data_IF_497752122007
#
_entry.id   IF_497752122007
#
_cell.length_a   1.000
_cell.length_b   1.000
_cell.length_c   1.000
_cell.angle_alpha   90.00
_cell.angle_beta   90.00
_cell.angle_gamma   90.00
#
_symmetry.space_group_name_H-M   'P 1'
#
loop_
_entity.id
_entity.type
_entity.pdbx_description
1 polymer ?
#
# COMPACT_ATOMS: atom_id res chain seq x y z
N UNK A 1 -71.40 16.95 -15.95
CA UNK A 1 -71.04 16.58 -14.87
C UNK A 1 -70.41 15.36 -15.60
N UNK A 2 -68.80 14.77 -15.87
CA UNK A 2 -68.32 13.35 -15.56
C UNK A 2 -66.77 13.55 -15.75
N UNK A 3 -65.81 13.45 -15.10
CA UNK A 3 -64.39 14.06 -15.08
C UNK A 3 -63.87 12.45 -15.16
N UNK A 4 -63.38 12.53 -16.85
CA UNK A 4 -62.44 11.16 -17.08
C UNK A 4 -61.26 11.50 -16.94
N UNK A 5 -60.42 10.66 -16.04
CA UNK A 5 -59.27 10.61 -16.19
C UNK A 5 -58.51 9.94 -16.77
N UNK A 6 -57.61 9.90 -17.44
CA UNK A 6 -56.71 8.89 -18.25
C UNK A 6 -55.25 9.34 -18.02
N UNK A 7 -54.55 8.38 -17.09
CA UNK A 7 -53.47 8.33 -16.56
C UNK A 7 -52.44 8.16 -17.42
N UNK A 8 -51.27 9.36 -17.68
CA UNK A 8 -49.99 8.96 -18.08
C UNK A 8 -49.13 7.91 -16.84
N UNK A 9 -48.94 6.74 -17.95
CA UNK A 9 -47.62 6.18 -16.79
C UNK A 9 -46.47 6.94 -17.79
N UNK A 10 -45.41 7.37 -16.80
CA UNK A 10 -44.29 8.24 -16.36
C UNK A 10 -43.58 6.38 -16.44
N UNK A 11 -42.53 5.70 -17.22
CA UNK A 11 -41.41 5.14 -16.69
C UNK A 11 -40.35 5.47 -16.07
N UNK A 12 -40.76 5.37 -15.05
CA UNK A 12 -39.41 5.67 -13.80
C UNK A 12 -38.38 4.64 -14.43
N UNK A 13 -37.15 5.98 -15.73
CA UNK A 13 -35.65 4.81 -15.68
C UNK A 13 -34.89 5.48 -14.63
N UNK A 14 -34.51 4.19 -13.39
CA UNK A 14 -33.32 3.93 -12.68
C UNK A 14 -32.49 3.80 -13.45
N UNK A 15 -31.96 5.49 -13.34
CA UNK A 15 -30.02 5.86 -13.53
C UNK A 15 -29.68 5.35 -12.28
N UNK A 16 -28.86 4.41 -12.09
CA UNK A 16 -27.82 3.88 -11.58
C UNK A 16 -26.82 5.19 -11.61
N UNK A 17 -26.58 5.78 -10.54
CA UNK A 17 -25.49 6.60 -9.76
C UNK A 17 -24.35 5.83 -9.55
N UNK A 18 -23.14 5.63 -10.79
CA UNK A 18 -21.70 5.01 -10.22
C UNK A 18 -21.32 5.93 -9.19
N UNK A 19 -21.07 5.10 -8.05
CA UNK A 19 -20.29 5.92 -7.36
C UNK A 19 -19.14 5.97 -7.50
N UNK A 20 -18.30 7.26 -7.50
CA UNK A 20 -17.34 7.37 -8.09
C UNK A 20 -16.34 7.38 -7.15
N UNK A 21 -15.38 6.54 -7.15
CA UNK A 21 -14.44 5.89 -5.92
C UNK A 21 -12.80 7.14 -6.30
N UNK A 22 -12.30 7.08 -4.98
CA UNK A 22 -10.91 7.12 -5.41
C UNK A 22 -10.62 5.65 -6.09
N UNK A 23 -9.98 5.76 -7.30
CA UNK A 23 -9.58 4.20 -7.62
C UNK A 23 -8.08 4.24 -7.70
N UNK A 24 -7.69 3.93 -6.37
CA UNK A 24 -7.04 3.03 -6.39
C UNK A 24 -6.75 1.82 -6.25
N UNK A 25 -6.27 1.36 -7.74
CA UNK A 25 -6.29 -0.21 -7.55
C UNK A 25 -5.28 -0.85 -7.13
N UNK A 26 -5.21 -2.07 -7.44
CA UNK A 26 -4.50 -3.00 -6.76
C UNK A 26 -4.57 -3.80 -8.18
N UNK A 27 -5.27 -4.04 -9.05
CA UNK A 27 -5.82 -4.51 -10.06
C UNK A 27 -5.34 -4.02 -11.60
N UNK A 28 -5.23 -2.59 -11.64
CA UNK A 28 -4.42 -2.05 -12.50
C UNK A 28 -3.22 -1.47 -12.90
N UNK A 29 -2.96 -1.21 -14.15
CA UNK A 29 -1.21 -0.72 -13.74
C UNK A 29 -1.58 0.60 -13.61
N UNK A 30 -0.36 1.81 -13.31
CA UNK A 30 -0.11 2.35 -12.76
C UNK A 30 1.23 3.19 -12.87
N UNK A 31 1.30 4.29 -12.98
CA UNK A 31 2.57 5.11 -12.85
C UNK A 31 3.47 4.90 -11.55
N UNK A 32 3.35 4.43 -10.33
CA UNK A 32 3.56 4.86 -9.29
C UNK A 32 2.57 3.46 -8.58
N UNK A 33 3.63 2.53 -8.06
CA UNK A 33 3.02 1.01 -7.51
C UNK A 33 4.04 1.31 -6.21
N UNK A 34 3.09 0.97 -5.14
CA UNK A 34 3.39 1.06 -3.51
C UNK A 34 3.23 -0.50 -3.37
N UNK A 35 4.29 -1.15 -2.48
CA UNK A 35 4.24 -2.49 -1.62
C UNK A 35 4.29 -1.92 -0.39
N UNK A 36 3.10 -1.64 -0.03
CA UNK A 36 3.14 -1.32 1.67
C UNK A 36 3.97 -1.91 2.72
N UNK A 37 4.18 -3.60 2.50
CA UNK A 37 4.74 -4.53 3.93
C UNK A 37 5.63 -5.23 3.07
N UNK A 38 6.65 -5.14 3.19
CA UNK A 38 7.99 -5.74 2.99
C UNK A 38 8.52 -6.93 4.53
N UNK A 39 8.82 -7.97 4.36
CA UNK A 39 9.42 -8.81 5.19
C UNK A 39 10.24 -9.71 5.20
N UNK A 40 11.68 -9.62 5.51
CA UNK A 40 12.94 -10.49 5.61
C UNK A 40 12.68 -11.35 7.24
N UNK A 41 13.21 -12.05 7.74
CA UNK A 41 13.62 -12.83 8.62
C UNK A 41 14.06 -14.21 8.55
N UNK A 42 15.27 -14.15 8.07
CA UNK A 42 15.88 -15.23 7.48
C UNK A 42 16.05 -16.42 8.30
N UNK A 43 16.34 -16.41 9.53
CA UNK A 43 16.74 -17.21 10.87
C UNK A 43 15.36 -17.84 11.04
N UNK A 44 14.01 -17.20 10.88
CA UNK A 44 12.54 -17.66 10.88
C UNK A 44 12.31 -18.24 9.49
N UNK A 45 12.75 -18.15 8.54
CA UNK A 45 12.66 -18.55 7.12
C UNK A 45 11.73 -17.81 6.54
N UNK A 46 11.56 -16.61 6.76
CA UNK A 46 10.28 -15.32 6.04
C UNK A 46 11.69 -14.87 5.28
N UNK A 47 10.79 -14.52 3.42
CA UNK A 47 11.45 -13.61 3.17
C UNK A 47 10.09 -13.31 2.03
N UNK A 48 10.43 -12.02 1.22
CA UNK A 48 9.23 -11.61 0.60
C UNK A 48 10.00 -11.92 -0.98
N UNK A 49 9.06 -12.41 -2.08
CA UNK A 49 9.18 -12.00 -3.17
C UNK A 49 8.26 -11.51 -3.77
N UNK A 50 9.09 -10.06 -4.61
CA UNK A 50 8.52 -9.40 -4.95
C UNK A 50 8.43 -9.66 -6.37
N UNK A 51 7.26 -8.94 -7.15
CA UNK A 51 7.23 -9.96 -8.70
C UNK A 51 6.47 -7.77 -9.01
N UNK A 52 7.42 -7.38 -9.76
CA UNK A 52 7.16 -6.41 -10.70
C UNK A 52 6.66 -6.35 -12.52
N UNK A 53 5.75 -5.92 -12.65
CA UNK A 53 5.45 -6.31 -14.42
C UNK A 53 5.58 -4.77 -14.91
N UNK A 54 6.01 -4.46 -16.31
CA UNK A 54 5.47 -3.72 -17.28
C UNK A 54 4.58 -4.49 -18.53
N UNK A 55 3.12 -4.04 -18.30
CA UNK A 55 1.94 -3.74 -19.17
C UNK A 55 1.93 -3.60 -20.18
N UNK A 56 2.74 -3.25 -20.95
CA UNK A 56 2.96 -2.29 -22.28
C UNK A 56 4.28 -3.38 -23.10
N UNK A 57 3.67 -2.59 -24.31
CA UNK A 57 4.70 -2.98 -25.39
C UNK A 57 6.01 -2.18 -25.58
N UNK A 58 6.72 -1.37 -24.84
CA UNK A 58 7.21 -0.38 -24.80
C UNK A 58 8.16 -0.67 -23.54
N UNK A 59 9.69 -0.53 -23.45
CA UNK A 59 10.22 -0.79 -22.43
C UNK A 59 9.73 0.55 -21.37
N UNK A 60 9.99 0.13 -20.29
CA UNK A 60 9.67 1.44 -18.99
C UNK A 60 11.03 0.71 -18.22
N UNK A 61 11.13 2.34 -17.64
CA UNK A 61 12.25 2.91 -16.74
C UNK A 61 11.67 3.54 -15.22
N UNK A 62 12.47 2.65 -14.16
CA UNK A 62 11.67 2.60 -12.80
C UNK A 62 12.88 3.37 -11.82
N UNK A 63 12.32 4.52 -11.21
CA UNK A 63 13.35 4.39 -10.13
C UNK A 63 12.89 4.02 -8.75
N UNK A 64 13.50 2.95 -8.36
CA UNK A 64 12.31 2.47 -6.74
C UNK A 64 13.47 2.86 -5.84
N UNK A 65 12.32 3.07 -4.46
CA UNK A 65 13.23 3.26 -3.12
C UNK A 65 12.59 1.82 -2.41
N UNK A 66 13.08 1.42 -1.59
CA UNK A 66 13.37 0.49 -0.42
C UNK A 66 13.54 1.10 0.71
N UNK A 67 12.24 1.53 1.69
CA UNK A 67 12.65 2.28 3.14
C UNK A 67 12.74 0.96 4.41
N UNK A 68 13.70 1.41 4.63
CA UNK A 68 14.00 0.51 5.94
C UNK A 68 13.03 0.53 7.23
N UNK A 69 12.29 0.37 7.84
CA UNK A 69 11.43 1.03 8.68
C UNK A 69 11.51 -0.32 9.80
N UNK A 70 12.84 -0.99 9.53
CA UNK A 70 12.74 -1.92 10.81
C UNK A 70 13.04 -1.40 12.40
N UNK A 71 12.35 -1.53 13.47
CA UNK A 71 12.38 -1.06 14.64
C UNK A 71 14.24 -1.38 15.31
N UNK A 72 14.58 -0.81 16.18
CA UNK A 72 15.57 -1.15 16.46
C UNK A 72 15.21 -1.25 18.31
N UNK A 73 16.59 -1.89 18.88
CA UNK A 73 16.27 -2.64 20.12
C UNK A 73 17.70 -1.03 20.81
N UNK A 74 17.12 -0.12 21.14
CA UNK A 74 17.91 0.70 22.29
C UNK A 74 17.96 0.66 23.60
N UNK A 75 19.03 0.53 24.43
CA UNK A 75 19.26 0.43 25.86
C UNK A 75 19.55 -1.25 25.78
N UNK A 76 19.51 -2.03 25.02
CA UNK A 76 19.16 -3.41 24.95
C UNK A 76 19.89 -4.29 23.97
N UNK A 77 19.49 -5.63 23.61
CA UNK A 77 19.98 -6.47 22.83
C UNK A 77 19.22 -7.31 22.16
N UNK A 78 19.55 -7.87 20.93
CA UNK A 78 18.21 -8.44 19.84
C UNK A 78 17.56 -7.49 18.94
N UNK A 79 16.34 -8.01 18.53
CA UNK A 79 15.29 -7.18 17.59
C UNK A 79 14.41 -7.07 17.82
N UNK A 80 13.76 -6.28 17.19
CA UNK A 80 12.42 -5.39 17.68
C UNK A 80 11.43 -6.09 16.48
N UNK A 81 11.65 -6.78 16.05
CA UNK A 81 10.57 -7.63 15.13
C UNK A 81 9.74 -8.18 15.72
N UNK A 82 8.88 -8.20 16.01
CA UNK A 82 7.88 -8.96 16.55
C UNK A 82 6.77 -9.54 16.02
N UNK A 83 7.67 -10.56 15.06
CA UNK A 83 6.43 -11.54 14.36
C UNK A 83 5.65 -12.10 15.42
N UNK A 84 4.07 -12.14 15.07
CA UNK A 84 3.24 -12.74 15.74
C UNK A 84 3.31 -14.14 15.81
N UNK A 85 3.54 -14.33 17.31
CA UNK A 85 4.63 -15.29 17.30
C UNK A 85 5.81 -15.65 18.06
N UNK A 86 6.33 -14.79 17.86
CA UNK A 86 7.43 -14.42 18.93
C UNK A 86 7.66 -13.54 20.45
N UNK A 87 8.13 -14.05 20.85
CA UNK A 87 8.41 -13.26 21.96
C UNK A 87 9.53 -11.74 21.19
N UNK A 88 9.25 -10.73 21.91
CA UNK A 88 9.76 -9.77 21.68
C UNK A 88 11.52 -10.29 22.04
N UNK A 89 12.58 -10.34 21.11
CA UNK A 89 13.70 -10.57 21.57
C UNK A 89 14.73 -9.31 21.79
N UNK A 90 14.16 -8.08 21.97
CA UNK A 90 14.79 -6.84 22.91
C UNK A 90 15.16 -7.11 24.15
N UNK A 91 16.20 -6.91 24.59
CA UNK A 91 15.99 -6.74 26.20
C UNK A 91 16.16 -5.18 26.72
N UNK A 92 15.74 -4.48 25.89
CA UNK A 92 15.88 -3.12 25.92
C UNK A 92 14.29 -2.03 25.64
N UNK A 93 14.45 -1.37 24.93
CA UNK A 93 13.23 -0.58 24.35
C UNK A 93 13.15 -0.56 22.73
N UNK A 94 11.85 -0.66 22.27
CA UNK A 94 12.36 -0.78 20.82
C UNK A 94 11.11 0.61 20.34
N UNK A 95 11.84 1.50 19.36
CA UNK A 95 12.15 2.42 19.19
C UNK A 95 11.59 2.48 17.36
N UNK A 96 10.44 2.75 16.98
CA UNK A 96 10.17 2.67 15.43
C UNK A 96 10.80 4.30 15.09
N UNK A 97 11.90 4.44 14.41
CA UNK A 97 12.00 5.60 14.22
C UNK A 97 12.91 5.67 12.88
N UNK A 98 13.54 4.23 12.57
CA UNK A 98 14.07 4.30 11.34
C UNK A 98 13.31 4.49 10.12
N UNK A 99 14.08 5.61 9.30
CA UNK A 99 14.17 5.83 7.80
C UNK A 99 15.21 5.68 7.11
N UNK A 100 15.05 4.80 6.63
CA UNK A 100 16.64 4.38 6.00
C UNK A 100 16.43 4.27 4.65
N UNK A 101 16.43 5.00 3.52
CA UNK A 101 16.52 4.64 1.96
C UNK A 101 17.29 4.33 1.38
N UNK A 102 16.92 3.46 0.59
CA UNK A 102 18.09 2.59 -0.69
C UNK A 102 17.60 2.78 -1.69
N UNK A 103 17.62 3.85 -2.49
CA UNK A 103 17.34 3.41 -4.03
C UNK A 103 17.94 2.99 -5.10
N UNK A 104 17.43 2.71 -6.70
CA UNK A 104 17.80 1.53 -7.58
C UNK A 104 16.87 1.86 -8.76
N UNK A 105 17.57 2.05 -10.08
CA UNK A 105 16.92 1.69 -11.25
C UNK A 105 16.82 -0.01 -11.89
N UNK A 106 15.60 0.39 -12.40
CA UNK A 106 15.29 -1.07 -13.04
C UNK A 106 14.98 -0.59 -14.81
N UNK A 107 14.97 -1.20 -15.48
CA UNK A 107 14.49 -0.83 -16.69
C UNK A 107 13.76 -2.34 -16.93
N UNK A 108 12.49 -2.32 -17.19
CA UNK A 108 11.96 -3.36 -17.27
C UNK A 108 11.59 -3.36 -18.88
N UNK A 109 11.83 -4.67 -19.91
CA UNK A 109 11.21 -4.74 -21.27
C UNK A 109 9.87 -4.70 -21.37
N UNK A 110 9.39 -4.97 -22.86
CA UNK A 110 7.97 -5.31 -23.31
C UNK A 110 7.56 -6.62 -22.68
N UNK A 111 6.78 -6.22 -21.76
CA UNK A 111 5.65 -7.40 -21.23
C UNK A 111 6.19 -8.19 -20.42
N UNK A 112 7.29 -7.60 -19.83
CA UNK A 112 8.33 -8.13 -19.05
C UNK A 112 7.86 -8.17 -17.55
N UNK A 113 7.23 -9.43 -17.07
CA UNK A 113 7.58 -9.57 -15.57
C UNK A 113 8.93 -10.12 -15.10
N UNK A 114 9.29 -9.48 -13.86
CA UNK A 114 10.34 -9.67 -13.40
C UNK A 114 9.56 -9.75 -11.71
N UNK A 115 10.83 -11.34 -11.24
CA UNK A 115 10.62 -11.42 -9.35
C UNK A 115 11.93 -11.97 -9.14
N UNK A 116 11.89 -11.48 -7.64
CA UNK A 116 13.37 -11.41 -6.85
C UNK A 116 13.12 -12.06 -5.67
N UNK A 117 13.73 -12.39 -4.59
CA UNK A 117 13.34 -12.39 -3.12
C UNK A 117 14.10 -11.11 -2.67
N UNK A 118 13.76 -10.14 -1.42
CA UNK A 118 14.31 -9.17 -1.00
C UNK A 118 15.86 -9.06 -0.52
N UNK A 119 15.89 -10.32 0.08
CA UNK A 119 17.04 -10.55 0.84
C UNK A 119 18.12 -11.15 -0.60
N UNK A 120 17.94 -11.32 -1.29
CA UNK A 120 18.81 -11.18 -2.81
C UNK A 120 19.38 -10.70 -3.96
N UNK A 121 18.05 -9.70 -3.63
CA UNK A 121 18.24 -8.52 -4.77
C UNK A 121 18.34 -9.26 -6.11
N UNK A 122 18.32 -8.58 -7.18
CA UNK A 122 18.66 -8.93 -8.66
C UNK A 122 19.60 -7.91 -9.07
N UNK A 123 20.44 -9.07 -10.02
CA UNK A 123 21.58 -8.44 -10.76
C UNK A 123 21.94 -8.84 -12.04
N UNK A 124 23.10 -8.51 -13.14
CA UNK A 124 23.40 -9.01 -14.11
C UNK A 124 24.01 -10.25 -14.34
N UNK A 125 23.35 -11.15 -14.96
CA UNK A 125 23.84 -12.94 -14.57
C UNK A 125 25.24 -12.95 -14.66
N UNK A 126 25.47 -12.30 -15.39
CA UNK A 126 27.19 -12.07 -15.66
C UNK A 126 28.09 -11.90 -14.30
N UNK A 127 27.46 -10.74 -13.38
CA UNK A 127 28.04 -10.60 -11.95
C UNK A 127 28.08 -11.42 -10.85
N UNK A 128 27.13 -12.99 -11.32
CA UNK A 128 26.78 -13.89 -10.26
C UNK A 128 27.55 -15.15 -11.09
N UNK A 129 28.15 -15.61 -10.25
CA UNK A 129 28.02 -17.24 -10.43
C UNK A 129 27.10 -17.91 -9.96
N UNK A 130 26.43 -17.98 -9.03
CA UNK A 130 25.54 -18.33 -8.14
C UNK A 130 24.25 -19.13 -9.15
N UNK A 131 23.75 -20.12 -9.28
CA UNK A 131 22.62 -20.45 -10.78
C UNK A 131 21.23 -20.05 -9.68
N UNK A 132 21.51 -19.84 -8.78
CA UNK A 132 19.81 -19.87 -7.78
C UNK A 132 19.97 -18.41 -7.83
N UNK A 133 20.65 -17.58 -8.08
CA UNK A 133 20.47 -16.02 -7.90
C UNK A 133 19.63 -15.66 -8.70
N UNK A 134 18.48 -15.06 -8.91
CA UNK A 134 17.92 -14.15 -9.37
C UNK A 134 18.80 -13.32 -10.05
N UNK A 135 18.48 -13.15 -11.29
CA UNK A 135 19.44 -11.89 -12.20
C UNK A 135 19.12 -11.79 -13.73
N UNK A 136 19.45 -10.85 -14.51
CA UNK A 136 18.91 -9.84 -15.57
C UNK A 136 19.46 -10.43 -16.69
N UNK A 137 18.78 -11.42 -17.63
CA UNK A 137 19.60 -12.01 -18.25
C UNK A 137 19.77 -10.95 -19.47
N UNK A 138 18.95 -10.03 -20.30
CA UNK A 138 19.14 -9.13 -21.33
C UNK A 138 20.33 -8.18 -21.08
N UNK A 139 21.65 -8.43 -21.48
CA UNK A 139 22.68 -7.24 -21.64
C UNK A 139 22.40 -5.82 -22.54
N UNK A 140 21.54 -6.06 -23.33
CA UNK A 140 21.53 -5.47 -24.70
C UNK A 140 23.13 -5.59 -25.83
N UNK A 141 23.84 -6.44 -25.50
CA UNK A 141 25.02 -6.75 -25.88
C UNK A 141 25.40 -8.15 -26.55
N UNK A 142 24.93 -9.38 -25.50
CA UNK A 142 24.82 -10.74 -26.21
C UNK A 142 23.94 -11.15 -26.15
N UNK A 143 22.66 -10.73 -25.12
CA UNK A 143 21.62 -11.30 -25.01
C UNK A 143 20.61 -10.14 -24.99
N UNK A 144 19.59 -10.02 -25.92
CA UNK A 144 18.83 -8.96 -26.44
C UNK A 144 17.25 -9.28 -26.73
N UNK A 145 16.62 -8.59 -26.13
CA UNK A 145 15.17 -8.83 -26.20
C UNK A 145 14.73 -8.58 -27.30
N UNK A 146 13.52 -8.87 -27.33
CA UNK A 146 12.75 -8.71 -28.76
C UNK A 146 12.79 -6.91 -29.10
N UNK A 147 12.99 -6.58 -30.59
CA UNK A 147 13.48 -5.30 -30.59
C UNK A 147 14.61 -4.10 -30.21
N UNK A 148 15.48 -4.76 -29.63
CA UNK A 148 16.59 -4.05 -29.45
C UNK A 148 16.77 -4.22 -27.75
N UNK A 149 15.35 -5.03 -27.08
CA UNK A 149 15.66 -4.29 -26.04
C UNK A 149 16.15 -5.04 -24.31
N UNK A 150 16.70 -4.40 -23.43
CA UNK A 150 17.50 -5.17 -22.96
C UNK A 150 17.15 -4.38 -21.28
N UNK A 151 17.64 -4.89 -19.90
CA UNK A 151 17.28 -4.81 -18.91
C UNK A 151 18.97 -3.79 -18.34
N UNK A 152 19.64 -3.72 -19.38
CA UNK A 152 21.29 -2.97 -19.01
C UNK A 152 21.08 -1.70 -17.88
N UNK A 153 22.12 -1.62 -16.64
CA UNK A 153 21.98 -0.72 -16.34
C UNK A 153 20.80 -1.21 -14.96
N UNK A 154 20.12 -2.13 -14.97
CA UNK A 154 19.15 -2.70 -13.84
C UNK A 154 20.27 -3.52 -12.90
N UNK A 155 20.04 -2.58 -11.70
CA UNK A 155 20.77 -2.94 -10.26
C UNK A 155 19.72 -3.38 -9.06
N UNK A 156 19.10 -4.41 -8.63
CA UNK A 156 18.07 -4.18 -7.20
C UNK A 156 19.21 -4.86 -6.17
N UNK A 157 19.59 -4.08 -5.47
CA UNK A 157 20.53 -4.57 -4.22
C UNK A 157 19.46 -5.35 -3.25
N UNK A 158 19.74 -6.39 -2.80
CA UNK A 158 19.90 -6.88 -1.53
C UNK A 158 18.90 -6.16 -0.47
N UNK A 159 17.76 -6.05 0.54
CA UNK A 159 18.00 -5.56 1.56
C UNK A 159 18.96 -5.53 2.79
N UNK A 160 19.40 -4.57 3.42
CA UNK A 160 20.79 -4.65 4.00
C UNK A 160 20.67 -5.16 5.58
N UNK A 161 20.16 -5.76 5.56
CA UNK A 161 19.63 -6.88 6.58
C UNK A 161 19.18 -8.08 6.47
N UNK A 162 19.32 -9.36 7.23
CA UNK A 162 18.75 -10.42 7.61
C UNK A 162 17.10 -10.56 8.17
N UNK A 163 17.19 -9.21 8.58
CA UNK A 163 15.93 -9.23 9.62
C UNK A 163 15.62 -7.64 8.70
N UNK A 164 14.30 -7.48 8.61
CA UNK A 164 14.13 -6.18 7.02
C UNK A 164 12.39 -6.15 7.57
N UNK A 165 12.06 -5.12 7.77
CA UNK A 165 10.78 -4.50 7.87
C UNK A 165 10.41 -3.26 6.83
N UNK A 166 9.46 -2.96 6.10
CA UNK A 166 9.64 -1.68 5.61
C UNK A 166 8.53 -1.61 4.02
N UNK A 167 8.94 -0.71 3.18
CA UNK A 167 7.98 -1.33 1.90
C UNK A 167 8.98 -1.11 0.80
N UNK A 168 8.51 -0.74 -0.18
CA UNK A 168 8.98 -0.92 -1.84
C UNK A 168 8.06 0.19 -2.22
N UNK A 169 8.64 1.70 -3.20
CA UNK A 169 7.59 2.27 -3.74
C UNK A 169 8.41 2.22 -5.35
N UNK A 170 7.97 2.14 -6.38
CA UNK A 170 8.54 2.16 -7.41
C UNK A 170 8.00 2.86 -8.61
N UNK A 171 8.44 3.89 -9.23
CA UNK A 171 8.17 5.05 -9.88
C UNK A 171 8.33 5.26 -11.08
N UNK A 172 7.34 5.76 -12.01
CA UNK A 172 8.21 5.49 -13.67
C UNK A 172 8.87 6.58 -13.98
N UNK A 173 9.80 6.66 -14.59
CA UNK A 173 10.85 7.48 -15.18
C UNK A 173 11.11 7.16 -16.46
N UNK A 174 11.85 8.78 -17.00
CA UNK A 174 11.68 8.22 -18.61
C UNK A 174 13.63 8.28 -18.34
N UNK A 175 14.49 8.22 -19.28
CA UNK A 175 16.09 7.87 -19.35
C UNK A 175 16.94 9.09 -18.47
N UNK A 176 16.10 10.13 -18.22
CA UNK A 176 16.93 11.27 -17.42
C UNK A 176 16.08 11.50 -16.07
N UNK A 177 15.61 10.15 -15.72
CA UNK A 177 15.32 10.31 -14.30
C UNK A 177 13.60 11.38 -13.91
N UNK A 178 13.19 11.63 -15.24
CA UNK A 178 12.24 12.53 -14.78
C UNK A 178 11.42 11.88 -14.94
N UNK A 179 9.77 12.05 -13.71
CA UNK A 179 8.65 11.53 -13.86
C UNK A 179 8.18 11.00 -15.39
N UNK A 180 7.38 10.31 -15.39
CA UNK A 180 6.81 10.30 -16.60
C UNK A 180 5.26 9.85 -16.48
N UNK A 181 4.05 10.26 -17.18
CA UNK A 181 2.79 10.17 -17.34
C UNK A 181 2.34 8.47 -17.72
N UNK A 182 2.94 7.53 -17.54
CA UNK A 182 2.84 5.59 -17.96
C UNK A 182 2.52 5.22 -17.27
N UNK A 183 0.99 4.49 -16.87
CA UNK A 183 0.57 3.87 -16.29
C UNK A 183 0.54 2.40 -17.01
N UNK A 184 1.91 1.67 -16.86
CA UNK A 184 2.48 0.83 -17.31
C UNK A 184 3.08 -0.41 -16.45
N UNK A 185 3.03 -0.23 -14.88
CA UNK A 185 3.61 -0.93 -14.10
C UNK A 185 2.06 -1.24 -13.75
N UNK A 186 2.93 -2.94 -12.63
CA UNK A 186 1.98 -3.72 -11.38
C UNK A 186 3.32 -3.70 -10.82
N UNK A 187 2.44 -4.23 -9.61
CA UNK A 187 3.63 -5.08 -8.66
C UNK A 187 2.40 -6.46 -7.84
N UNK A 188 3.44 -6.77 -6.93
CA UNK A 188 2.91 -8.19 -6.02
C UNK A 188 3.90 -8.36 -4.77
N UNK A 189 3.31 -8.91 -4.15
CA UNK A 189 4.24 -8.99 -2.88
C UNK A 189 4.03 -10.90 -2.83
N UNK A 190 4.54 -11.86 -2.49
CA UNK A 190 4.64 -12.81 -1.60
C UNK A 190 5.27 -12.77 -0.56
N UNK A 191 4.59 -12.75 0.48
CA UNK A 191 5.58 -13.25 1.93
C UNK A 191 5.23 -14.41 2.07
N UNK A 192 6.98 -15.27 1.93
CA UNK A 192 7.05 -16.90 1.66
C UNK A 192 7.17 -17.03 3.64
N UNK A 193 7.14 -17.84 4.15
CA UNK A 193 7.22 -18.95 5.20
C UNK A 193 7.59 -20.21 5.16
N UNK A 194 9.09 -20.34 4.67
CA UNK A 194 9.61 -21.79 4.72
C UNK A 194 10.26 -22.42 5.67
N UNK A 195 9.70 -22.66 6.69
CA UNK A 195 9.71 -23.67 8.21
C UNK A 195 11.23 -23.21 8.84
N UNK A 196 11.14 -23.84 10.13
CA UNK A 196 10.82 -25.02 11.18
C UNK A 196 10.23 -24.19 12.22
N UNK A 197 9.47 -24.79 13.30
CA UNK A 197 9.73 -25.89 14.50
C UNK A 197 8.94 -26.88 14.78
N UNK A 198 8.83 -28.55 14.11
CA UNK A 198 8.76 -29.62 14.91
C UNK A 198 7.90 -30.27 14.21
N UNK A 199 8.06 -29.99 12.70
CA UNK A 199 7.18 -30.71 12.12
C UNK A 199 7.33 -30.98 10.23
N UNK A 200 7.64 -31.67 9.43
CA UNK A 200 7.86 -31.84 8.30
C UNK A 200 7.54 -30.40 7.04
N UNK A 201 7.87 -29.68 6.43
CA UNK A 201 8.27 -28.58 6.08
C UNK A 201 7.08 -28.37 5.30
N UNK A 202 6.17 -27.27 6.11
CA UNK A 202 4.92 -26.65 5.68
C UNK A 202 5.68 -25.21 5.22
N UNK A 203 5.23 -25.03 4.22
CA UNK A 203 5.48 -23.93 3.26
C UNK A 203 4.23 -23.60 3.17
N UNK A 204 4.09 -22.05 3.95
CA UNK A 204 2.81 -20.99 3.92
C UNK A 204 3.35 -19.42 3.27
N UNK A 205 2.09 -19.14 2.59
CA UNK A 205 2.26 -18.16 1.35
C UNK A 205 1.11 -17.04 1.41
N UNK A 206 1.25 -15.95 2.13
CA UNK A 206 0.50 -15.02 1.82
C UNK A 206 1.06 -13.83 1.10
N UNK A 207 -0.17 -13.34 -0.10
CA UNK A 207 0.22 -12.14 -1.11
C UNK A 207 -0.59 -11.62 -0.86
N UNK A 208 -0.30 -10.03 -1.42
CA UNK A 208 -1.20 -9.19 -1.72
C UNK A 208 -0.75 -8.23 -3.22
N UNK A 209 -1.74 -7.62 -3.76
CA UNK A 209 -1.79 -6.49 -5.14
C UNK A 209 -0.60 -5.75 -4.63
N UNK A 210 -0.01 -4.66 -5.12
CA UNK A 210 0.89 -3.56 -5.19
C UNK A 210 -0.11 -2.33 -5.54
N UNK A 211 -0.17 -1.54 -4.17
CA UNK A 211 -1.05 -0.31 -4.30
C UNK A 211 -0.63 0.63 -5.77
N UNK A 212 -1.45 0.61 -6.91
CA UNK A 212 -1.35 1.72 -8.24
C UNK A 212 -2.06 2.82 -7.68
N UNK A 213 -1.05 4.18 -7.97
CA UNK A 213 -1.34 5.56 -8.46
C UNK A 213 -0.86 5.72 -10.00
N UNK A 214 -2.37 6.35 -10.60
CA UNK A 214 -2.42 6.30 -12.12
C UNK A 214 -1.92 7.76 -12.11
N UNK A 215 -1.11 7.66 -12.93
CA UNK A 215 -0.56 9.02 -13.77
C UNK A 215 -1.86 10.00 -14.87
N UNK A 216 -2.36 10.82 -14.27
CA UNK A 216 -3.15 11.56 -15.27
C UNK A 216 -2.20 11.66 -16.45
N UNK A 217 -2.89 11.65 -17.50
CA UNK A 217 -2.50 11.78 -18.75
C UNK A 217 -2.28 13.40 -19.07
N UNK A 218 -0.63 13.61 -19.74
CA UNK A 218 -0.16 14.98 -20.07
C UNK A 218 -0.62 15.96 -18.56
N UNK A 219 -0.77 15.31 -17.44
CA UNK A 219 -0.60 16.47 -16.35
C UNK A 219 0.86 16.56 -15.75
N UNK A 220 2.20 15.43 -15.44
CA UNK A 220 2.49 15.21 -15.15
C UNK A 220 3.74 16.57 -15.92
N UNK A 221 4.35 17.17 -14.92
CA UNK A 221 5.30 18.35 -15.19
C UNK A 221 6.51 18.28 -15.61
N UNK A 222 7.08 16.91 -15.12
CA UNK A 222 8.37 16.29 -14.78
C UNK A 222 9.45 16.71 -14.03
N UNK A 223 8.71 17.46 -13.06
CA UNK A 223 9.56 17.33 -11.88
C UNK A 223 9.93 16.74 -11.05
N UNK A 224 10.34 17.43 -9.80
CA UNK A 224 10.74 16.22 -8.79
C UNK A 224 9.83 16.03 -7.78
N UNK A 225 8.70 16.36 -8.08
CA UNK A 225 8.15 16.89 -6.76
C UNK A 225 6.74 16.49 -7.03
N UNK A 226 6.29 14.83 -6.86
CA UNK A 226 5.06 14.54 -7.79
C UNK A 226 3.67 14.73 -7.16
N UNK A 227 2.97 15.38 -7.27
CA UNK A 227 1.96 16.07 -6.85
C UNK A 227 0.18 14.42 -6.69
N UNK A 228 -0.59 14.27 -5.64
CA UNK A 228 -1.42 13.05 -5.67
C UNK A 228 -2.50 13.76 -5.44
N UNK A 229 -3.45 13.58 -6.36
CA UNK A 229 -4.95 14.21 -5.89
C UNK A 229 -5.00 15.55 -5.09
N UNK A 230 -5.21 15.99 -4.23
CA UNK A 230 -5.83 17.75 -3.66
C UNK A 230 -7.35 18.08 -4.44
N UNK A 231 -7.79 17.66 -5.35
CA UNK A 231 -8.77 18.28 -5.65
C UNK A 231 -10.18 17.17 -4.91
N UNK A 232 -11.31 18.57 -5.18
CA UNK A 232 -12.77 17.59 -4.39
C UNK A 232 -13.57 17.82 -5.72
N UNK A 233 -14.24 16.62 -6.07
CA UNK A 233 -15.15 16.80 -7.08
C UNK A 233 -16.07 17.97 -7.19
N UNK A 234 -15.48 18.47 -8.41
CA UNK A 234 -16.25 19.45 -8.91
C UNK A 234 -18.04 18.40 -9.71
N UNK A 235 -18.85 19.59 -10.08
CA UNK A 235 -19.66 19.05 -10.85
C UNK A 235 -19.61 19.41 -12.39
N UNK A 236 -20.42 18.65 -13.07
CA UNK A 236 -20.45 19.13 -14.61
C UNK A 236 -21.47 20.09 -14.43
N UNK A 237 -21.07 20.92 -15.71
CA UNK A 237 -21.30 22.30 -15.35
C UNK A 237 -23.16 22.50 -15.72
N UNK A 238 -23.54 22.13 -16.97
CA UNK A 238 -25.06 21.61 -17.04
C UNK A 238 -25.72 20.70 -16.19
N UNK A 239 -24.91 19.44 -16.13
CA UNK A 239 -25.49 18.16 -15.39
C UNK A 239 -25.01 18.29 -14.04
N UNK A 240 -25.33 19.46 -13.05
CA UNK A 240 -24.91 19.61 -11.85
C UNK A 240 -25.43 18.63 -10.68
N UNK A 241 -25.73 17.64 -10.99
CA UNK A 241 -26.14 16.30 -10.02
C UNK A 241 -24.84 15.92 -10.22
N UNK A 242 -24.25 15.72 -11.30
CA UNK A 242 -23.11 14.60 -11.74
C UNK A 242 -21.64 15.44 -11.01
N UNK A 243 -21.40 14.74 -10.34
CA UNK A 243 -19.88 15.00 -9.83
C UNK A 243 -18.89 14.65 -11.11
N UNK A 244 -17.38 15.17 -11.12
CA UNK A 244 -16.20 15.03 -12.09
C UNK A 244 -15.23 15.22 -11.72
N UNK A 245 -14.26 14.96 -11.94
CA UNK A 245 -12.77 15.53 -11.65
C UNK A 245 -12.34 15.46 -12.96
N UNK A 246 -12.67 15.26 -14.33
CA UNK A 246 -12.10 15.62 -15.06
C UNK A 246 -13.60 15.86 -16.83
N UNK A 247 -12.99 16.94 -17.49
CA UNK A 247 -13.98 17.10 -18.85
C UNK A 247 -14.53 15.53 -19.32
N UNK A 248 -13.53 14.90 -19.23
CA UNK A 248 -13.78 13.46 -19.92
C UNK A 248 -14.65 12.79 -18.88
N UNK A 249 -15.07 12.94 -17.83
CA UNK A 249 -16.66 12.16 -16.71
C UNK A 249 -17.72 13.02 -17.09
N UNK A 250 -17.64 13.99 -17.75
CA UNK A 250 -18.86 14.73 -17.88
C UNK A 250 -19.71 14.66 -19.76
N UNK A 251 -21.25 14.56 -19.86
CA UNK A 251 -21.81 14.27 -20.82
C UNK A 251 -21.07 15.05 -21.88
N UNK A 252 -21.06 15.13 -23.27
CA UNK A 252 -19.93 15.24 -24.19
C UNK A 252 -20.48 16.89 -24.29
N UNK A 253 -19.02 18.33 -24.65
CA UNK A 253 -19.36 19.49 -24.40
C UNK A 253 -19.37 20.21 -22.97
N UNK A 254 -19.68 19.53 -21.90
CA UNK A 254 -19.48 19.96 -20.99
C UNK A 254 -17.90 20.29 -20.06
N UNK A 255 -17.79 21.08 -19.01
CA UNK A 255 -16.80 21.15 -18.46
C UNK A 255 -16.87 20.63 -16.48
N UNK A 256 -16.10 20.21 -16.13
CA UNK A 256 -15.92 19.65 -14.51
C UNK A 256 -15.32 21.19 -13.63
N UNK A 257 -16.36 21.49 -12.78
CA UNK A 257 -15.89 22.68 -12.04
C UNK A 257 -14.89 22.22 -10.61
N UNK A 258 -14.04 21.22 -10.72
CA UNK A 258 -13.34 20.39 -9.75
C UNK A 258 -12.58 21.64 -9.49
N UNK A 259 -12.49 21.84 -8.44
CA UNK A 259 -11.69 22.85 -7.31
C UNK A 259 -10.86 21.87 -6.41
N UNK A 260 -9.62 22.53 -6.87
CA UNK A 260 -8.00 22.06 -6.50
C UNK A 260 -7.80 22.96 -4.96
N UNK A 261 -7.40 21.93 -4.43
CA UNK A 261 -6.61 22.59 -2.99
C UNK A 261 -5.76 23.45 -3.22
N UNK A 262 -5.11 24.72 -3.05
CA UNK A 262 -4.18 25.47 -3.80
C UNK A 262 -3.02 25.05 -2.82
N UNK A 263 -2.04 24.02 -3.35
CA UNK A 263 -0.63 23.50 -2.93
C UNK A 263 0.01 24.00 -4.01
N UNK A 264 0.98 25.00 -3.06
CA UNK A 264 1.69 25.95 -3.74
C UNK A 264 3.07 25.10 -4.61
N UNK A 265 3.16 23.74 -4.14
CA UNK A 265 4.03 22.77 -4.48
C UNK A 265 3.47 21.60 -5.77
N UNK A 266 2.26 21.95 -5.60
CA UNK A 266 1.45 21.10 -6.49
C UNK A 266 1.18 21.96 -8.07
N UNK A 267 1.04 21.35 -9.41
CA UNK A 267 1.01 22.11 -10.69
C UNK A 267 -0.19 22.91 -10.71
N UNK A 268 -0.27 24.25 -11.24
CA UNK A 268 -1.42 25.00 -10.95
C UNK A 268 -2.66 24.23 -11.80
N UNK A 269 -2.44 23.67 -12.99
CA UNK A 269 -3.76 22.86 -13.64
C UNK A 269 -4.22 21.97 -12.72
N UNK A 270 -3.65 21.22 -11.51
CA UNK A 270 -4.16 20.66 -10.76
C UNK A 270 -3.49 18.78 -10.37
N UNK A 271 -3.77 17.85 -10.21
CA UNK A 271 -2.76 16.97 -9.89
C UNK A 271 -2.22 16.53 -11.11
N UNK A 272 -1.29 15.78 -10.76
CA UNK A 272 -0.33 14.89 -12.23
C UNK A 272 -0.71 13.29 -12.08
N UNK A 273 -0.99 12.53 -10.16
CA UNK A 273 -1.59 11.43 -10.35
C UNK A 273 -2.55 11.29 -9.41
N UNK A 274 -3.73 10.29 -9.30
CA UNK A 274 -4.67 9.27 -8.47
C UNK A 274 -4.53 9.92 -7.03
N UNK A 275 -5.15 10.31 -6.39
CA UNK A 275 -4.97 10.98 -5.20
C UNK A 275 -5.33 9.79 -4.30
N UNK A 276 -4.22 9.70 -3.04
CA UNK A 276 -4.65 8.94 -2.07
C UNK A 276 -6.06 8.66 -1.41
N UNK A 277 -6.51 7.69 -0.72
CA UNK A 277 -8.11 7.34 -0.18
C UNK A 277 -8.26 8.12 0.85
N UNK A 278 -9.24 9.18 0.93
CA UNK A 278 -9.87 9.87 2.42
C UNK A 278 -10.01 8.44 3.54
N UNK A 279 -10.54 7.37 3.31
CA UNK A 279 -10.74 6.86 4.44
C UNK A 279 -10.05 5.06 3.57
N UNK A 280 -9.59 4.44 4.39
CA UNK A 280 -9.59 2.44 4.44
C UNK A 280 -10.46 2.24 4.95
N UNK A 281 -10.70 1.29 4.77
CA UNK A 281 -11.52 0.09 5.22
C UNK A 281 -11.10 -1.18 5.33
N UNK A 282 -10.75 -1.49 6.50
CA UNK A 282 -10.42 -3.37 7.28
C UNK A 282 -11.28 -3.70 7.57
N UNK A 283 -12.23 -4.34 6.93
CA UNK A 283 -13.18 -5.77 7.66
C UNK A 283 -12.01 -7.02 8.24
N UNK A 284 -12.59 -6.94 9.26
CA UNK A 284 -11.57 -7.91 10.27
C UNK A 284 -12.04 -9.13 11.36
N UNK A 285 -11.96 -9.80 11.32
CA UNK A 285 -11.75 -10.39 12.81
C UNK A 285 -11.56 -9.69 13.97
N UNK A 286 -11.90 -9.66 14.91
CA UNK A 286 -12.04 -9.22 16.42
C UNK A 286 -10.48 -10.53 16.83
N UNK A 287 -9.72 -9.79 17.32
CA UNK A 287 -8.63 -10.45 17.93
C UNK A 287 -9.17 -11.38 19.16
N UNK A 288 -8.40 -12.63 18.70
CA UNK A 288 -9.08 -13.20 19.94
C UNK A 288 -10.50 -14.53 19.33
N UNK A 289 -11.34 -13.61 17.98
CA UNK A 289 -12.46 -14.22 18.12
C UNK A 289 -12.07 -15.29 17.43
N UNK A 290 -12.86 -16.56 17.39
CA UNK A 290 -12.56 -18.25 16.79
C UNK A 290 -13.09 -18.26 15.60
N UNK A 291 -12.02 -18.92 14.50
CA UNK A 291 -12.97 -18.24 13.08
C UNK A 291 -13.79 -19.95 13.44
N UNK A 292 -15.22 -19.88 13.01
CA UNK A 292 -16.23 -20.61 12.73
C UNK A 292 -15.71 -22.19 11.62
N UNK A 293 -14.85 -21.65 10.69
CA UNK A 293 -14.43 -22.63 10.10
C UNK A 293 -13.06 -23.94 10.26
N UNK A 294 -12.22 -23.11 10.61
CA UNK A 294 -10.76 -23.54 10.78
C UNK A 294 -10.73 -23.66 12.53
N UNK A 295 -12.53 -23.38 13.37
CA UNK A 295 -12.11 -23.51 14.84
C UNK A 295 -10.65 -23.19 15.27
N UNK A 296 -10.16 -21.70 15.40
CA UNK A 296 -9.02 -21.33 15.71
C UNK A 296 -8.72 -20.06 15.66
N UNK A 297 -8.35 -19.18 16.60
CA UNK A 297 -8.33 -18.05 16.92
C UNK A 297 -7.65 -17.46 16.14
N UNK A 298 -8.59 -16.42 15.97
CA UNK A 298 -7.48 -15.05 14.54
C UNK A 298 -6.62 -14.12 15.43
N UNK A 299 -5.62 -13.40 14.75
CA UNK A 299 -5.40 -12.52 15.19
C UNK A 299 -5.00 -11.27 14.17
N UNK A 300 -5.16 -10.07 13.82
CA UNK A 300 -4.86 -9.42 12.97
C UNK A 300 -3.58 -8.12 13.09
N UNK A 301 -2.44 -8.13 11.95
CA UNK A 301 -1.95 -7.04 11.91
C UNK A 301 -2.21 -6.03 10.95
N UNK A 302 -1.74 -4.71 10.91
CA UNK A 302 -2.45 -3.95 10.55
C UNK A 302 -1.47 -3.17 9.76
N UNK A 303 -0.51 -3.00 8.95
CA UNK A 303 0.62 -2.34 8.25
C UNK A 303 0.15 -1.00 7.47
N UNK A 304 0.46 0.46 7.89
CA UNK A 304 0.27 1.94 7.30
C UNK A 304 1.32 2.18 7.16
N UNK A 305 1.48 3.34 5.80
CA UNK A 305 2.32 4.15 5.28
C UNK A 305 1.86 5.06 4.66
N UNK A 306 2.05 5.99 5.16
CA UNK A 306 1.54 7.57 4.29
C UNK A 306 1.99 7.49 2.73
N UNK A 307 0.99 8.27 2.76
CA UNK A 307 1.49 8.48 1.11
C UNK A 307 1.79 9.78 0.51
N UNK A 308 2.06 10.70 1.87
CA UNK A 308 3.10 12.01 1.33
C UNK A 308 4.46 11.27 1.80
N UNK A 309 5.80 11.43 1.25
CA UNK A 309 6.80 10.83 1.21
C UNK A 309 8.74 11.68 0.81
N UNK A 310 9.07 12.27 1.53
CA UNK A 310 10.41 12.71 1.50
C UNK A 310 11.27 12.52 1.16
N UNK A 311 11.96 11.66 -0.17
CA UNK A 311 13.06 11.01 -0.59
C UNK A 311 13.80 12.11 -0.71
N UNK A 312 13.54 13.36 -0.96
CA UNK A 312 14.84 14.24 -0.88
C UNK A 312 15.18 14.39 0.17
N UNK A 313 14.78 14.86 1.41
CA UNK A 313 15.03 14.78 2.95
C UNK A 313 15.58 14.23 3.30
N UNK A 314 15.00 13.02 3.04
CA UNK A 314 14.97 11.69 3.86
C UNK A 314 14.10 12.03 5.10
N UNK A 315 13.19 12.42 4.91
CA UNK A 315 12.33 12.76 6.42
C UNK A 315 11.00 12.07 6.57
N UNK A 316 10.78 11.38 7.70
CA UNK A 316 9.64 10.91 7.39
C UNK A 316 8.12 12.09 7.83
N UNK A 317 7.11 11.72 7.18
CA UNK A 317 5.84 12.67 7.42
C UNK A 317 5.47 11.86 8.29
N UNK A 318 5.22 12.13 9.59
CA UNK A 318 4.58 12.35 10.72
C UNK A 318 2.85 12.07 11.00
N UNK A 319 2.07 10.92 10.27
CA UNK A 319 0.29 11.30 10.41
C UNK A 319 -0.26 11.08 11.65
N UNK A 320 -1.05 11.21 12.34
CA UNK A 320 -2.22 11.00 13.26
C UNK A 320 -3.32 10.25 12.62
N UNK A 321 -3.33 8.88 12.75
CA UNK A 321 -4.41 8.32 12.21
C UNK A 321 -5.22 7.40 13.58
N UNK A 322 -6.53 8.12 13.30
CA UNK A 322 -7.76 7.69 13.30
C UNK A 322 -8.22 6.45 13.32
N UNK A 323 -8.89 5.68 13.94
CA UNK A 323 -9.89 4.18 13.79
C UNK A 323 -10.79 4.85 14.10
N UNK A 324 -12.03 4.65 13.77
CA UNK A 324 -13.14 4.15 13.87
C UNK A 324 -13.92 2.48 13.79
N UNK A 325 -13.91 2.35 14.97
CA UNK A 325 -14.74 0.66 14.86
C UNK A 325 -16.14 0.37 15.67
N UNK A 326 -16.57 -0.39 14.21
CA UNK A 326 -17.59 -0.85 14.27
C UNK A 326 -17.84 -2.39 14.35
N UNK A 327 -19.06 -2.83 15.35
CA UNK A 327 -18.88 -4.17 15.83
C UNK A 327 -20.05 -4.56 15.14
N UNK A 328 -20.78 -5.93 14.96
CA UNK A 328 -21.67 -6.38 13.84
C UNK A 328 -22.67 -5.85 14.54
N UNK A 329 -23.09 -5.46 16.05
CA UNK A 329 -24.22 -4.92 16.06
C UNK A 329 -24.55 -3.15 16.10
N UNK A 330 -23.17 -2.54 15.00
CA UNK A 330 -23.02 -1.07 14.70
C UNK A 330 -22.95 -0.32 15.77
N UNK A 331 -22.17 -1.27 17.00
CA UNK A 331 -21.61 0.04 18.27
C UNK A 331 -20.30 0.43 17.95
N UNK A 332 -20.19 1.92 17.76
CA UNK A 332 -18.95 2.38 17.61
C UNK A 332 -17.97 2.99 18.75
N UNK A 333 -16.24 2.76 18.13
CA UNK A 333 -15.83 3.15 19.32
C UNK A 333 -14.64 3.61 18.12
N UNK A 334 -13.91 4.32 19.22
CA UNK A 334 -13.19 4.83 18.41
C UNK A 334 -11.85 5.35 18.81
N UNK A 335 -10.69 5.50 18.12
CA UNK A 335 -8.76 5.59 18.77
C UNK A 335 -8.26 6.05 18.10
N UNK A 336 -6.56 6.68 18.26
CA UNK A 336 -5.71 7.73 17.20
C UNK A 336 -4.36 7.07 17.70
N UNK A 337 -3.72 7.25 16.42
CA UNK A 337 -2.05 6.61 16.85
C UNK A 337 -1.43 7.54 16.05
N UNK A 338 -0.26 7.81 16.23
CA UNK A 338 0.67 8.76 15.62
C UNK A 338 1.34 7.61 14.72
N UNK A 339 1.37 7.53 13.62
CA UNK A 339 2.27 6.53 12.69
C UNK A 339 3.13 7.83 11.71
N UNK A 340 4.81 7.11 12.18
CA UNK A 340 5.83 8.15 11.40
C UNK A 340 6.65 7.07 10.53
N UNK A 341 6.13 7.78 9.41
CA UNK A 341 6.85 6.71 8.00
C UNK A 341 5.79 5.36 7.93
N UNK A 342 6.11 4.54 8.82
CA UNK A 342 5.75 3.09 8.18
C UNK A 342 5.56 2.67 9.76
N UNK A 343 4.16 1.52 9.68
CA UNK A 343 4.14 1.37 10.93
C UNK A 343 3.32 0.17 10.66
N UNK A 344 3.91 -1.00 11.34
CA UNK A 344 3.35 -2.10 11.97
C UNK A 344 2.25 -2.35 13.09
N UNK A 345 1.27 -2.52 13.47
CA UNK A 345 0.53 -3.05 14.89
C UNK A 345 -0.47 -4.16 14.67
N UNK A 346 0.08 -5.21 15.43
CA UNK A 346 -1.69 -5.92 16.13
C UNK A 346 -2.40 -4.93 16.38
N UNK A 347 -3.80 -5.32 15.94
CA UNK A 347 -4.77 -4.39 15.87
C UNK A 347 -5.58 -3.92 17.34
N UNK A 348 -5.32 -5.44 18.11
CA UNK A 348 -5.73 -4.93 19.56
C UNK A 348 -4.65 -4.91 20.69
N UNK A 349 -3.37 -3.99 19.57
CA UNK A 349 -2.18 -3.29 20.53
C UNK A 349 -2.22 -1.86 20.05
N UNK A 350 -3.34 -1.37 19.19
CA UNK A 350 -3.34 0.45 18.98
C UNK A 350 -4.27 1.21 20.16
N UNK A 351 -4.81 0.56 20.78
CA UNK A 351 -5.39 1.17 21.73
C UNK A 351 -4.86 1.07 23.47
N UNK A 352 -3.98 -0.42 23.71
CA UNK A 352 -4.05 -0.80 25.05
C UNK A 352 -2.64 -1.62 24.61
N UNK A 353 -1.67 -1.95 25.38
CA UNK A 353 -1.01 -2.83 25.78
C UNK A 353 -1.18 -4.07 26.12
N UNK A 354 -2.63 -4.54 26.49
CA UNK A 354 -3.49 -5.81 27.13
C UNK A 354 -3.98 -5.86 25.71
N UNK A 355 -3.83 -7.03 24.80
CA UNK A 355 -4.70 -7.14 23.82
C UNK A 355 -6.29 -8.01 24.39
N UNK A 356 -6.32 -8.38 25.27
CA UNK A 356 -7.77 -9.06 25.85
C UNK A 356 -8.65 -7.40 26.18
N UNK A 357 -7.99 -6.80 26.28
CA UNK A 357 -8.93 -5.02 27.27
C UNK A 357 -8.98 -4.89 25.82
N UNK A 358 -8.14 -4.82 24.80
CA UNK A 358 -8.78 -3.74 23.54
C UNK A 358 -10.21 -3.53 23.07
N UNK A 359 -10.42 -2.45 22.49
CA UNK A 359 -11.62 -2.39 21.70
C UNK A 359 -11.54 -3.04 20.18
N UNK A 360 -10.30 -3.61 19.41
CA UNK A 360 -10.30 -4.55 18.89
C UNK A 360 -10.52 -6.16 19.72
N UNK A 361 -10.34 -6.48 20.64
CA UNK A 361 -10.78 -7.95 21.16
C UNK A 361 -11.73 -8.19 20.94
N UNK A 362 -12.11 -10.03 20.30
CA UNK A 362 -13.17 -10.28 20.76
C UNK A 362 -14.06 -10.32 21.93
N UNK A 363 -13.00 -10.66 22.75
CA UNK A 363 -14.05 -10.44 24.74
C UNK A 363 -14.52 -8.83 24.80
N UNK A 364 -13.71 -7.87 24.22
CA UNK A 364 -14.54 -6.92 24.39
C UNK A 364 -15.71 -6.58 23.98
N UNK A 365 -15.57 -6.61 22.18
CA UNK A 365 -16.93 -6.28 21.61
C UNK A 365 -18.18 -7.17 22.04
N UNK A 366 -17.34 -8.68 22.18
CA UNK A 366 -18.57 -9.87 22.76
C UNK A 366 -18.94 -10.08 20.84
N UNK A 367 -17.91 -9.86 20.21
CA UNK A 367 -18.79 -10.08 18.41
C UNK A 367 -17.56 -10.71 17.71
N UNK A 368 -17.43 -11.73 16.92
CA UNK A 368 -16.45 -12.27 16.42
C UNK A 368 -15.83 -10.95 15.18
N UNK A 369 -16.48 -10.26 14.53
CA UNK A 369 -16.11 -9.19 13.44
C UNK A 369 -15.99 -7.87 13.31
N UNK A 370 -15.83 -7.40 12.56
CA UNK A 370 -15.88 -5.83 12.98
C UNK A 370 -15.52 -5.34 11.47
N UNK A 371 -15.96 -3.73 11.05
CA UNK A 371 -15.44 -2.91 10.51
C UNK A 371 -14.37 -1.81 11.02
N UNK A 372 -13.46 -1.91 10.64
CA UNK A 372 -12.44 -0.11 11.28
C UNK A 372 -12.58 0.63 10.01
N UNK A 373 -12.93 1.77 10.07
CA UNK A 373 -12.75 3.18 9.17
C UNK A 373 -11.55 3.94 9.90
N UNK A 374 -10.56 3.74 8.97
CA UNK A 374 -9.07 4.37 8.81
C UNK A 374 -9.11 5.69 8.20
N UNK A 375 -8.48 6.48 8.96
CA UNK A 375 -8.35 8.16 8.14
C UNK A 375 -7.05 8.69 9.09
N UNK A 376 -6.02 9.27 8.25
CA UNK A 376 -5.51 10.03 8.83
C UNK A 376 -6.10 11.77 9.15
N UNK A 377 -5.42 12.27 9.74
CA UNK A 377 -6.04 13.99 10.57
C UNK A 377 -5.21 14.93 9.83
N UNK A 378 -5.93 15.37 9.11
CA UNK A 378 -5.10 17.02 9.07
C UNK A 378 -4.57 17.55 9.94
N UNK A 379 -3.35 17.84 9.83
CA UNK A 379 -2.97 19.35 10.98
C UNK A 379 -3.14 20.43 10.16
N UNK A 380 -2.13 21.19 10.78
CA UNK A 380 -1.73 22.78 10.21
C UNK A 380 -0.93 22.82 9.37
N UNK A 381 -0.28 21.90 8.59
CA UNK A 381 0.52 21.91 7.77
C UNK A 381 0.02 21.33 6.58
N UNK A 382 -0.03 22.41 5.72
CA UNK A 382 -0.42 22.41 4.27
C UNK A 382 0.33 21.96 3.32
N UNK A 383 1.64 21.61 3.81
CA UNK A 383 2.94 21.14 2.80
C UNK A 383 2.89 19.76 2.32
N UNK A 384 1.94 19.15 3.15
CA UNK A 384 1.93 17.64 2.77
C UNK A 384 0.48 17.10 3.19
N UNK A 385 0.26 15.84 2.66
CA UNK A 385 -0.98 15.17 2.79
C UNK A 385 -1.06 14.10 4.23
N UNK A 386 -2.21 13.81 4.26
CA UNK A 386 -2.36 12.68 5.45
C UNK A 386 -2.94 11.51 5.30
N UNK A 387 -3.16 11.16 4.02
CA UNK A 387 -3.40 10.41 3.50
C UNK A 387 -2.73 9.12 3.85
N UNK A 388 -3.45 8.23 3.65
CA UNK A 388 -2.68 6.59 4.47
C UNK A 388 -2.92 5.62 3.48
N UNK A 389 -2.47 4.61 3.37
CA UNK A 389 -2.21 3.43 2.39
C UNK A 389 -1.89 2.36 3.10
N UNK A 390 -2.16 0.84 2.91
CA UNK A 390 -1.93 -0.57 3.77
C UNK A 390 -2.48 -1.20 3.01
N UNK A 391 -1.84 -2.59 3.97
CA UNK A 391 -2.46 -3.50 3.83
C UNK A 391 -2.69 -4.55 5.38
N UNK A 392 -3.96 -5.48 5.42
CA UNK A 392 -3.59 -6.12 6.81
C UNK A 392 -3.20 -7.59 6.31
N UNK A 393 -3.19 -8.47 7.53
CA UNK A 393 -2.53 -9.90 7.75
C UNK A 393 -3.27 -10.20 8.97
N UNK A 394 -4.17 -11.51 8.20
CA UNK A 394 -4.43 -12.53 9.48
C UNK A 394 -4.20 -13.51 9.80
N UNK A 395 -3.50 -13.83 11.25
CA UNK A 395 -3.24 -15.11 11.51
C UNK A 395 -4.49 -16.10 12.12
N UNK A 396 -4.20 -17.67 11.58
CA UNK A 396 -4.83 -18.43 12.44
C UNK A 396 -3.80 -18.48 13.86
N UNK A 397 -3.86 -19.19 14.58
CA UNK A 397 -3.08 -19.75 15.78
C UNK A 397 -3.81 -20.86 16.11
N UNK A 398 -2.90 -21.56 16.19
CA UNK A 398 -2.99 -23.02 16.75
C UNK A 398 -3.81 -22.91 18.04
N UNK A 399 -5.02 -23.86 19.15
CA UNK A 399 -5.28 -24.13 19.81
C UNK A 399 -4.87 -23.56 21.13
N UNK A 400 -5.53 -22.77 21.87
CA UNK A 400 -5.00 -22.55 23.13
C UNK A 400 -3.65 -21.91 23.58
N UNK A 401 -3.06 -21.37 21.77
CA UNK A 401 -2.04 -19.68 21.99
C UNK A 401 -2.88 -18.74 22.46
N UNK A 402 -1.59 -17.82 23.64
CA UNK A 402 -2.48 -16.58 23.69
C UNK A 402 -2.42 -15.72 22.53
N UNK A 403 -3.08 -14.67 22.82
CA UNK A 403 -2.89 -13.80 22.06
C UNK A 403 -1.99 -12.90 21.46
N UNK A 404 -1.15 -12.11 22.49
CA UNK A 404 0.64 -12.12 22.70
C UNK A 404 0.48 -12.92 22.09
N UNK A 405 1.24 -13.94 22.16
CA UNK A 405 1.92 -15.44 21.33
C UNK A 405 1.13 -15.88 20.59
N UNK A 406 0.79 -15.46 19.26
CA UNK A 406 -0.02 -16.69 18.56
C UNK A 406 1.01 -17.37 17.70
N UNK A 407 0.99 -19.03 17.95
CA UNK A 407 1.55 -20.11 17.17
C UNK A 407 1.32 -19.86 15.83
N UNK A 408 1.38 -19.72 15.04
CA UNK A 408 0.78 -19.28 13.49
C UNK A 408 0.51 -20.33 12.71
N UNK A 409 -0.17 -21.06 12.15
CA UNK A 409 -0.81 -22.14 11.59
C UNK A 409 -1.12 -21.90 9.90
N UNK A 410 -1.45 -20.65 10.06
CA UNK A 410 -2.12 -20.30 8.53
C UNK A 410 -1.79 -18.67 8.65
N UNK A 411 -1.51 -18.20 7.51
CA UNK A 411 -1.36 -16.31 7.17
C UNK A 411 -2.02 -15.74 6.51
N UNK A 412 -2.83 -14.98 5.79
CA UNK A 412 -3.50 -14.51 4.56
C UNK A 412 -3.36 -12.79 4.78
N UNK A 413 -2.82 -12.29 3.45
CA UNK A 413 -2.69 -10.87 3.63
C UNK A 413 -3.49 -10.45 2.08
N UNK A 414 -4.28 -9.20 2.76
CA UNK A 414 -5.02 -8.32 1.56
C UNK A 414 -4.41 -6.93 1.66
N UNK A 415 -5.25 -6.24 0.62
CA UNK A 415 -4.93 -4.70 0.79
C UNK A 415 -6.34 -4.67 0.98
N UNK A 416 -6.23 -3.19 2.00
CA UNK A 416 -7.63 -2.53 2.73
C UNK A 416 -8.51 -1.88 1.30
N UNK A 417 -9.69 -2.06 1.82
CA UNK A 417 -10.49 -1.08 0.66
C UNK A 417 -10.54 0.48 1.33
N UNK A 418 -10.27 0.75 0.01
CA UNK A 418 -10.33 2.17 -0.04
C UNK A 418 -11.60 3.12 -0.95
N UNK A 419 -11.58 4.55 0.13
CA UNK A 419 -13.14 4.85 -0.18
C UNK A 419 -12.63 6.34 0.43
N UNK A 420 -13.49 7.11 -1.04
CA UNK A 420 -13.25 8.59 -1.14
C UNK A 420 -12.12 9.45 -1.48
N UNK A 421 -12.12 10.53 -2.13
CA UNK A 421 -10.87 11.25 -2.28
C UNK A 421 -10.79 12.52 -1.17
N UNK A 422 -9.83 13.47 -1.42
CA UNK A 422 -9.09 14.25 -0.38
C UNK A 422 -9.07 15.88 -1.03
N UNK A 423 -9.25 16.95 -0.21
CA UNK A 423 -9.25 18.23 -1.09
C UNK A 423 -7.48 18.83 -0.59
N UNK A 424 -6.71 17.95 0.20
CA UNK A 424 -5.73 18.17 0.35
C UNK A 424 -4.49 16.89 0.08
N UNK A 425 -3.91 17.75 -1.19
CA UNK A 425 -2.76 16.63 -1.94
C UNK A 425 -1.66 15.69 -0.97
N UNK A 426 -1.16 14.67 -1.56
CA UNK A 426 0.03 13.73 -0.87
C UNK A 426 1.15 14.25 -1.92
N UNK A 427 2.06 14.47 -1.54
CA UNK A 427 3.17 14.50 -2.44
C UNK A 427 4.66 13.92 -1.99
N UNK A 428 4.91 13.11 -3.31
CA UNK A 428 6.61 12.77 -3.01
C UNK A 428 7.23 13.39 -3.77
N UNK A 429 8.53 14.00 -2.93
CA UNK A 429 9.62 14.43 -3.38
C UNK A 429 10.75 13.62 -3.42
N UNK A 430 11.42 13.42 -5.06
CA UNK A 430 12.41 12.85 -5.29
C UNK A 430 13.52 13.30 -5.09
N UNK A 431 15.29 12.36 -4.92
CA UNK A 431 16.28 13.34 -5.43
C UNK A 431 16.18 13.34 -6.64
N UNK A 432 17.06 14.87 -6.96
CA UNK A 432 17.50 14.89 -8.12
C UNK A 432 18.86 13.92 -8.92
N UNK A 433 18.65 13.40 -9.54
CA UNK A 433 19.34 12.19 -10.20
C UNK A 433 20.66 13.14 -10.74
#
# INVERSE_FOLDING_TARGET
MRVGRVLAAAAASLLLAGVVRAEISSDQAAAIVLLPKLTVDLDNGIDTLVRLSNTSQNPLTLHCFWVDATPRCVNGTGNCIVAIGAPDRCTGQCVDDRWNETDFRIVLTARQPIGWRISQGMRDCRATADPDQPCFRLDGITQVGPGGQSNKGSNILPVPHDEFIGYLQCIAVDDTGAPVDRNDLKGEALIVHSGQIGVPTQVDVEGYNGIGFQAIAGRNDRDNTLCLGGCSPGQCRLTRSRSCFSDAECPAGETCTTQCGRNDNCPSTGPEYDGCPNILILDHFFDGAVDPIAELPVVTDLTLVPCSQDYLRQSPTPTTVQFLVFNEFEQRFSTSRRVNCFKEFQISKIDTDFNANSIFSAAVNGTMTGQTRIRGVADSDDDHGHAMVGVAREFRCAAGSPLDNCAVVSSASFNLHSQGRRPQADLIWLPPE
#
